data_IF_337743150103
#
_entry.id   IF_337743150103
#
_cell.length_a   1.000
_cell.length_b   1.000
_cell.length_c   1.000
_cell.angle_alpha   90.00
_cell.angle_beta   90.00
_cell.angle_gamma   90.00
#
_symmetry.space_group_name_H-M   'P 1'
#
loop_
_entity.id
_entity.type
_entity.pdbx_description
1 polymer ?
#
# COMPACT_ATOMS: atom_id res chain seq x y z
N UNK A 1 31.76 -36.55 -33.67
CA UNK A 1 32.89 -36.25 -32.27
C UNK A 1 32.27 -37.90 -31.77
N UNK A 2 33.29 -38.62 -30.88
CA UNK A 2 33.20 -39.84 -30.60
C UNK A 2 33.19 -39.59 -29.06
N UNK A 3 32.95 -39.66 -28.13
CA UNK A 3 33.31 -40.77 -26.86
C UNK A 3 31.88 -40.90 -25.52
N UNK A 4 31.18 -41.67 -25.25
CA UNK A 4 30.93 -42.41 -24.29
C UNK A 4 31.67 -43.18 -23.56
N UNK A 5 31.79 -42.94 -22.20
CA UNK A 5 32.42 -43.90 -21.04
C UNK A 5 31.50 -43.79 -19.92
N UNK A 6 31.23 -45.22 -20.10
CA UNK A 6 30.54 -45.88 -18.80
C UNK A 6 32.09 -46.37 -17.87
N UNK A 7 31.60 -46.33 -16.37
CA UNK A 7 31.48 -47.47 -15.30
C UNK A 7 32.02 -46.64 -14.31
N UNK A 8 31.50 -46.65 -13.00
CA UNK A 8 30.64 -48.32 -12.47
C UNK A 8 31.19 -48.46 -11.06
N UNK A 9 29.70 -49.15 -10.38
CA UNK A 9 29.85 -50.32 -8.98
C UNK A 9 30.19 -49.58 -7.82
N UNK A 10 29.34 -50.03 -6.73
CA UNK A 10 29.27 -50.96 -5.52
C UNK A 10 30.34 -50.16 -4.61
N UNK A 11 29.84 -50.64 -2.86
CA UNK A 11 28.63 -51.37 -2.86
C UNK A 11 28.48 -51.15 -0.98
N UNK A 12 27.34 -51.19 -0.58
CA UNK A 12 27.00 -52.16 0.45
C UNK A 12 27.57 -52.07 1.85
N UNK A 13 26.96 -51.19 2.91
CA UNK A 13 27.26 -52.35 4.31
C UNK A 13 26.40 -51.39 5.39
N UNK A 14 25.15 -52.03 5.92
CA UNK A 14 25.41 -52.08 7.43
C UNK A 14 25.52 -52.02 8.57
N UNK A 15 24.47 -51.58 9.74
CA UNK A 15 23.85 -52.13 10.42
C UNK A 15 23.26 -50.68 11.69
N UNK A 16 21.76 -51.33 11.54
CA UNK A 16 21.82 -52.38 13.02
C UNK A 16 21.67 -51.42 14.28
N UNK A 17 20.64 -50.93 15.27
CA UNK A 17 19.52 -51.83 15.89
C UNK A 17 18.90 -51.04 17.17
N UNK A 18 17.53 -51.54 17.65
CA UNK A 18 17.41 -51.33 18.47
C UNK A 18 17.33 -49.96 20.06
N UNK A 19 16.51 -49.77 20.53
CA UNK A 19 15.06 -50.21 20.93
C UNK A 19 14.70 -49.00 22.40
N UNK A 20 13.26 -49.62 22.59
CA UNK A 20 12.93 -48.99 23.85
C UNK A 20 12.64 -47.55 24.91
N UNK A 21 11.51 -46.84 24.88
CA UNK A 21 10.88 -46.55 26.09
C UNK A 21 10.71 -46.89 27.59
N UNK A 22 10.19 -46.53 28.43
CA UNK A 22 9.02 -46.27 28.97
C UNK A 22 8.97 -45.17 29.95
N UNK A 23 7.40 -45.00 30.28
CA UNK A 23 6.76 -44.16 30.86
C UNK A 23 6.98 -43.37 32.48
N UNK A 24 6.39 -42.53 33.04
CA UNK A 24 6.45 -42.37 34.19
C UNK A 24 6.30 -40.49 33.93
N UNK A 25 5.19 -39.79 34.64
CA UNK A 25 4.17 -40.10 35.75
C UNK A 25 3.41 -38.66 36.15
N UNK A 26 2.26 -38.42 36.25
CA UNK A 26 1.37 -36.91 36.41
C UNK A 26 2.52 -35.89 37.02
N UNK A 27 1.66 -35.05 36.57
CA UNK A 27 0.79 -33.70 37.27
C UNK A 27 -0.06 -32.70 36.62
N UNK A 28 -1.06 -33.11 37.03
CA UNK A 28 -2.18 -31.87 36.96
C UNK A 28 -2.28 -30.42 37.69
N UNK A 29 -2.05 -29.08 37.08
CA UNK A 29 -2.00 -28.21 37.90
C UNK A 29 -3.88 -27.53 36.67
N UNK A 30 -4.66 -27.57 37.35
CA UNK A 30 -5.56 -26.48 37.05
C UNK A 30 -5.63 -24.94 38.27
N UNK A 31 -5.24 -23.69 37.29
CA UNK A 31 -5.41 -22.36 37.72
C UNK A 31 -6.00 -21.78 36.72
N UNK A 32 -7.11 -21.70 37.13
CA UNK A 32 -8.46 -20.65 36.75
C UNK A 32 -7.90 -19.10 37.55
N UNK A 33 -7.93 -18.05 36.37
CA UNK A 33 -8.90 -16.80 36.34
C UNK A 33 -7.80 -15.49 37.23
N UNK A 34 -7.63 -14.76 36.24
CA UNK A 34 -7.18 -13.53 36.94
C UNK A 34 -6.38 -12.96 36.03
N UNK A 35 -5.31 -12.93 34.75
CA UNK A 35 -5.25 -12.11 33.61
C UNK A 35 -6.21 -10.74 33.49
N UNK A 36 -6.12 -9.86 33.61
CA UNK A 36 -6.54 -8.33 33.01
C UNK A 36 -6.58 -8.76 31.65
N UNK A 37 -8.14 -8.98 31.34
CA UNK A 37 -8.69 -8.39 30.02
C UNK A 37 -8.26 -7.35 29.61
N UNK A 38 -6.91 -6.87 29.34
CA UNK A 38 -7.06 -5.05 28.82
C UNK A 38 -7.22 -5.65 27.31
N UNK A 39 -8.26 -5.38 26.76
CA UNK A 39 -8.24 -4.88 25.56
C UNK A 39 -7.84 -3.67 25.37
N UNK A 40 -6.66 -3.51 24.85
CA UNK A 40 -5.95 -2.60 24.69
C UNK A 40 -7.00 -1.63 23.31
N UNK A 41 -7.28 -0.47 23.70
CA UNK A 41 -7.81 0.54 22.82
C UNK A 41 -6.87 1.04 22.33
N UNK A 42 -6.99 0.40 20.93
CA UNK A 42 -5.44 0.06 20.33
C UNK A 42 -6.27 0.91 19.00
N UNK A 43 -6.61 2.22 19.10
CA UNK A 43 -7.09 3.46 18.10
C UNK A 43 -6.22 4.28 17.93
N UNK A 44 -5.26 3.97 17.12
CA UNK A 44 -3.94 4.89 17.15
C UNK A 44 -2.55 3.91 16.03
N UNK A 45 -3.04 3.58 15.06
CA UNK A 45 -1.95 2.51 14.19
C UNK A 45 -0.36 3.27 14.21
N UNK A 46 0.61 3.09 14.36
CA UNK A 46 2.54 3.18 14.49
C UNK A 46 2.30 3.72 12.98
N UNK A 47 3.09 4.57 12.13
CA UNK A 47 3.32 4.53 10.87
C UNK A 47 3.93 2.93 10.15
N UNK A 48 4.15 2.10 11.21
CA UNK A 48 4.48 0.75 10.38
C UNK A 48 2.97 0.63 10.00
N UNK A 49 2.29 0.38 10.61
CA UNK A 49 0.67 -0.24 10.63
C UNK A 49 0.19 0.50 9.47
N UNK A 50 0.42 2.25 9.50
CA UNK A 50 -0.54 2.50 8.17
C UNK A 50 0.07 2.60 7.01
N UNK A 51 1.31 2.61 7.19
CA UNK A 51 1.84 1.78 5.81
C UNK A 51 1.17 0.87 5.67
N UNK A 52 1.23 -0.38 6.49
CA UNK A 52 0.83 -1.35 6.00
C UNK A 52 -0.83 -1.99 5.24
N UNK A 53 -0.94 -0.94 5.96
CA UNK A 53 -2.51 -0.34 5.44
C UNK A 53 -2.91 -0.59 4.12
N UNK A 54 -1.97 1.25 3.83
CA UNK A 54 -2.07 1.66 2.46
C UNK A 54 -1.90 0.79 1.51
N UNK A 55 -0.52 -0.29 1.73
CA UNK A 55 -0.18 -1.32 1.13
C UNK A 55 -1.08 -2.41 0.80
N UNK A 56 -1.82 -3.07 1.34
CA UNK A 56 -3.16 -3.94 1.46
C UNK A 56 -4.37 -2.65 0.36
N UNK A 57 -4.54 -1.43 0.61
CA UNK A 57 -5.72 -0.87 0.19
C UNK A 57 -5.43 -0.10 -1.43
N UNK A 58 -4.06 -0.28 -1.70
CA UNK A 58 -3.98 0.67 -2.99
C UNK A 58 -3.15 -0.29 -3.65
N UNK A 59 -2.44 -1.53 -3.12
CA UNK A 59 -1.32 -2.54 -3.72
C UNK A 59 0.07 -2.09 -3.90
N UNK A 60 0.52 -1.59 -2.69
CA UNK A 60 2.34 -1.25 -3.18
C UNK A 60 3.10 -2.35 -2.59
N UNK A 61 4.33 -2.53 -3.52
CA UNK A 61 4.83 -3.81 -3.38
C UNK A 61 5.90 -2.80 -1.86
N UNK A 62 6.34 -4.02 -1.17
CA UNK A 62 7.54 -4.24 -0.38
C UNK A 62 8.21 -3.52 0.23
N UNK A 63 8.90 -2.81 -0.71
CA UNK A 63 9.85 -1.90 -1.00
C UNK A 63 9.02 -0.68 -0.98
N UNK A 64 8.06 -0.10 -1.51
CA UNK A 64 7.70 0.87 -1.34
C UNK A 64 6.57 1.35 0.23
N UNK A 65 6.36 0.23 0.60
CA UNK A 65 5.51 -0.33 1.95
C UNK A 65 6.09 0.41 3.01
N UNK A 66 8.00 0.36 2.94
CA UNK A 66 9.52 0.49 3.62
C UNK A 66 9.23 1.92 3.85
N UNK A 67 9.41 2.37 2.12
CA UNK A 67 9.48 4.14 2.44
C UNK A 67 8.29 4.70 2.37
N UNK A 68 7.45 4.45 2.64
CA UNK A 68 6.11 5.12 3.03
C UNK A 68 6.29 5.11 4.83
N UNK A 69 6.63 4.04 5.21
CA UNK A 69 6.90 4.01 6.55
C UNK A 69 8.05 5.28 7.06
N UNK A 70 9.30 4.86 5.90
CA UNK A 70 10.33 6.02 6.70
C UNK A 70 9.35 7.40 6.45
N UNK A 71 8.84 7.59 5.20
CA UNK A 71 7.68 8.66 5.22
C UNK A 71 6.95 9.53 6.09
N UNK A 72 6.29 8.36 7.04
CA UNK A 72 5.62 8.44 8.06
C UNK A 72 6.39 8.87 9.05
N UNK A 73 7.23 8.43 9.36
CA UNK A 73 8.42 8.67 10.81
C UNK A 73 8.73 10.29 11.01
N UNK A 74 8.79 10.84 9.33
CA UNK A 74 9.49 11.98 9.13
C UNK A 74 9.15 13.50 8.94
N UNK A 75 7.44 13.27 8.66
CA UNK A 75 6.87 14.20 8.79
C UNK A 75 5.80 14.67 9.62
N UNK A 76 5.30 15.50 10.23
CA UNK A 76 4.65 15.97 11.44
C UNK A 76 3.21 16.34 10.80
N UNK A 77 2.10 15.86 10.77
CA UNK A 77 0.28 16.65 11.11
C UNK A 77 -0.01 16.75 10.43
N UNK A 78 0.86 17.21 8.60
CA UNK A 78 0.55 17.15 7.43
C UNK A 78 -0.70 16.04 7.00
N UNK A 79 -1.14 15.87 6.02
CA UNK A 79 -2.36 15.00 5.37
C UNK A 79 -1.17 13.89 4.36
N UNK A 80 -1.22 13.09 4.04
CA UNK A 80 -0.37 12.96 3.14
C UNK A 80 -1.30 11.93 1.97
N UNK A 81 -1.23 12.10 0.78
CA UNK A 81 -2.01 11.29 -0.66
C UNK A 81 -0.76 10.24 -1.09
N UNK A 82 -1.29 9.18 -0.77
CA UNK A 82 -0.23 8.02 -1.89
C UNK A 82 -1.15 7.30 -2.71
N UNK A 83 -0.15 7.26 -3.92
CA UNK A 83 -0.94 7.13 -4.96
C UNK A 83 -0.15 5.76 -5.79
N UNK A 84 -0.98 5.03 -6.19
CA UNK A 84 -0.76 4.07 -6.82
C UNK A 84 -1.09 3.77 -8.02
N UNK A 85 -0.04 4.22 -9.49
CA UNK A 85 -0.07 4.28 -11.15
C UNK A 85 -1.23 3.18 -10.86
N UNK A 86 -2.25 2.95 -12.30
CA UNK A 86 -2.35 2.15 -12.82
C UNK A 86 -2.27 0.94 -13.85
N UNK A 87 -1.34 0.18 -14.20
CA UNK A 87 -0.89 -0.53 -15.25
C UNK A 87 -1.55 -0.73 -16.20
N UNK A 88 -2.53 -0.55 -15.86
CA UNK A 88 -3.72 -0.96 -17.44
C UNK A 88 -4.01 0.08 -17.67
N UNK A 89 -4.06 1.28 -17.34
CA UNK A 89 -4.94 2.47 -17.24
C UNK A 89 -3.38 3.21 -18.47
N UNK A 90 -2.04 2.89 -17.82
CA UNK A 90 -0.75 3.04 -18.94
C UNK A 90 -0.46 2.45 -19.62
N UNK A 91 -0.79 1.14 -19.80
CA UNK A 91 -0.94 0.27 -21.01
C UNK A 91 -2.00 1.05 -22.07
N UNK A 92 -2.80 2.22 -22.01
CA UNK A 92 -3.77 2.78 -22.92
C UNK A 92 -2.86 4.30 -23.22
N UNK A 93 -3.07 5.06 -22.39
CA UNK A 93 -2.43 6.69 -22.08
C UNK A 93 -1.20 6.82 -21.97
N UNK A 94 0.08 5.76 -21.92
CA UNK A 94 1.34 5.92 -21.49
C UNK A 94 1.67 6.47 -20.10
N UNK A 95 3.17 5.94 -19.52
CA UNK A 95 3.54 6.06 -19.14
C UNK A 95 3.86 8.13 -18.53
N UNK A 96 4.06 8.45 -19.45
CA UNK A 96 4.45 9.81 -19.62
C UNK A 96 3.49 10.66 -19.38
N UNK A 97 2.30 9.98 -19.88
CA UNK A 97 0.55 10.85 -19.61
C UNK A 97 0.73 10.79 -17.77
N UNK A 98 0.86 9.57 -17.43
CA UNK A 98 0.55 9.50 -15.97
C UNK A 98 1.47 10.31 -15.48
N UNK A 99 2.85 10.63 -15.59
CA UNK A 99 3.85 11.38 -14.96
C UNK A 99 3.22 12.94 -14.96
N UNK A 100 2.89 13.07 -15.82
CA UNK A 100 2.45 14.77 -16.11
C UNK A 100 1.05 14.82 -15.59
N UNK A 101 0.15 13.84 -15.52
CA UNK A 101 -0.97 14.03 -14.76
C UNK A 101 0.02 14.33 -12.80
N UNK A 102 0.70 13.32 -12.23
CA UNK A 102 1.31 13.24 -11.13
C UNK A 102 2.39 14.86 -11.17
N UNK A 103 2.55 15.52 -11.79
CA UNK A 103 3.15 17.03 -11.96
C UNK A 103 1.87 17.94 -11.50
N UNK A 104 0.83 17.43 -12.19
CA UNK A 104 -0.14 18.46 -11.73
C UNK A 104 -0.36 18.55 -10.62
N UNK A 105 -0.59 16.99 -9.62
CA UNK A 105 -1.02 17.08 -8.15
C UNK A 105 0.25 17.48 -7.57
N UNK A 106 1.71 17.56 -8.03
CA UNK A 106 2.59 18.13 -7.04
C UNK A 106 2.83 19.15 -7.01
N UNK A 107 2.53 19.98 -8.18
CA UNK A 107 2.49 21.19 -8.66
C UNK A 107 1.16 22.46 -7.60
N UNK A 108 0.21 22.23 -7.38
CA UNK A 108 -1.08 22.37 -7.28
C UNK A 108 -0.76 23.32 -6.01
N UNK A 109 -1.00 24.32 -6.45
CA UNK A 109 -1.23 25.59 -5.41
C UNK A 109 0.65 26.12 -4.87
N UNK A 110 0.98 25.31 -5.72
CA UNK A 110 2.67 25.46 -4.88
C UNK A 110 3.34 27.06 -6.75
N UNK A 111 4.65 27.35 -5.37
CA UNK A 111 5.16 28.68 -6.43
C UNK A 111 6.54 27.77 -6.80
N UNK A 112 6.78 27.55 -7.97
CA UNK A 112 8.33 27.41 -8.38
C UNK A 112 9.35 27.50 -7.62
N UNK A 113 10.05 27.15 -7.80
CA UNK A 113 10.35 25.70 -7.47
C UNK A 113 9.90 24.47 -6.92
N UNK A 114 8.96 25.29 -5.86
CA UNK A 114 8.47 24.24 -4.84
C UNK A 114 7.67 22.92 -5.38
N UNK A 115 7.23 21.64 -5.23
CA UNK A 115 6.84 20.62 -4.98
C UNK A 115 5.91 19.79 -4.18
N UNK A 116 5.00 19.08 -4.00
CA UNK A 116 4.31 18.86 -3.02
C UNK A 116 5.09 17.62 -2.83
N UNK A 117 5.50 16.63 -3.50
CA UNK A 117 6.70 15.69 -3.72
C UNK A 117 8.26 15.46 -3.21
N UNK A 118 8.59 17.04 -2.80
CA UNK A 118 9.76 17.24 -2.67
C UNK A 118 10.17 16.89 -1.61
N UNK A 119 9.64 16.62 -0.63
CA UNK A 119 10.00 16.62 0.84
C UNK A 119 10.01 14.79 1.13
N UNK A 120 9.44 14.16 0.17
CA UNK A 120 9.72 12.55 -0.43
C UNK A 120 10.50 12.67 -0.90
N UNK A 121 11.01 13.33 -1.87
CA UNK A 121 11.96 12.72 -3.12
C UNK A 121 10.66 11.29 -4.31
N UNK A 122 9.69 11.25 -3.76
CA UNK A 122 8.99 10.42 -4.01
C UNK A 122 7.76 10.72 -4.89
N UNK A 123 7.36 10.35 -6.45
CA UNK A 123 6.37 11.05 -7.14
C UNK A 123 5.13 10.28 -7.31
N UNK A 124 4.50 9.95 -6.06
CA UNK A 124 3.46 9.00 -5.99
C UNK A 124 3.14 9.39 -4.48
N UNK A 125 3.93 9.97 -3.62
CA UNK A 125 3.61 10.81 -2.02
C UNK A 125 3.31 11.86 -1.75
N UNK A 126 2.22 12.39 -1.83
CA UNK A 126 2.15 14.00 -1.86
C UNK A 126 1.48 14.60 -0.51
N UNK A 127 2.38 15.89 -0.13
CA UNK A 127 2.16 16.28 1.31
C UNK A 127 0.99 17.52 0.75
N UNK A 128 0.03 17.49 1.49
CA UNK A 128 -0.64 18.49 1.93
C UNK A 128 -0.59 19.22 3.65
N UNK A 129 -1.58 20.61 3.23
CA UNK A 129 -1.39 21.10 4.80
C UNK A 129 -2.60 21.27 5.37
N UNK A 130 -4.05 20.40 4.00
CA UNK A 130 -5.47 19.94 4.51
C UNK A 130 -6.02 18.95 3.56
N UNK A 131 -7.08 18.32 4.49
CA UNK A 131 -7.63 17.49 3.33
C UNK A 131 -8.38 18.25 2.48
N UNK A 132 -8.77 19.00 2.65
CA UNK A 132 -9.96 20.25 1.87
C UNK A 132 -8.86 20.75 0.64
N UNK A 133 -7.21 20.62 0.85
CA UNK A 133 -6.11 21.27 -0.25
C UNK A 133 -6.50 19.34 -1.39
N UNK A 134 -6.68 18.88 -0.92
CA UNK A 134 -6.78 17.63 -1.81
C UNK A 134 -7.86 17.60 -2.27
N UNK A 135 -9.13 17.60 -1.70
CA UNK A 135 -10.47 17.83 -2.74
C UNK A 135 -10.21 18.86 -3.47
N UNK A 136 -9.68 19.86 -3.72
CA UNK A 136 -9.84 20.90 -4.25
C UNK A 136 -8.78 20.43 -5.70
N UNK A 137 -7.16 19.90 -5.30
CA UNK A 137 -6.64 19.39 -6.19
C UNK A 137 -7.35 18.61 -7.20
N UNK A 138 -8.04 17.54 -6.77
CA UNK A 138 -8.52 16.25 -7.48
C UNK A 138 -9.60 17.12 -8.40
N UNK A 139 -10.57 18.45 -8.09
CA UNK A 139 -11.27 18.87 -9.09
C UNK A 139 -10.24 19.75 -9.94
N UNK A 140 -9.51 20.40 -9.36
CA UNK A 140 -8.53 21.19 -10.54
C UNK A 140 -7.97 20.06 -11.56
N UNK A 141 -7.61 18.82 -11.16
CA UNK A 141 -6.88 17.40 -12.02
C UNK A 141 -8.31 17.07 -13.15
N UNK A 142 -9.07 16.90 -12.20
CA UNK A 142 -10.39 16.79 -13.40
C UNK A 142 -10.99 17.28 -14.26
N UNK A 143 -10.35 19.21 -14.12
CA UNK A 143 -10.99 19.59 -14.72
C UNK A 143 -9.81 19.89 -16.29
N UNK A 144 -8.67 19.60 -16.04
CA UNK A 144 -7.17 19.48 -16.61
C UNK A 144 -7.35 18.23 -17.64
N UNK A 145 -7.74 17.00 -16.75
CA UNK A 145 -7.29 15.23 -17.46
C UNK A 145 -8.34 14.42 -17.11
N UNK A 146 -9.80 14.75 -17.31
CA UNK A 146 -10.77 14.10 -17.20
C UNK A 146 -10.43 12.77 -17.52
N UNK A 147 -9.53 12.54 -18.41
CA UNK A 147 -9.96 10.87 -18.95
C UNK A 147 -9.00 10.09 -17.90
N UNK A 148 -8.55 10.60 -16.66
CA UNK A 148 -7.73 10.20 -15.60
C UNK A 148 -8.62 9.55 -15.00
N UNK A 149 -9.39 9.66 -14.77
CA UNK A 149 -10.92 9.91 -14.17
C UNK A 149 -12.02 8.57 -14.26
N UNK A 150 -12.10 7.21 -13.77
CA UNK A 150 -13.34 6.49 -13.94
C UNK A 150 -14.84 7.29 -12.98
N UNK A 151 -15.67 6.77 -13.24
CA UNK A 151 -16.85 6.46 -12.81
C UNK A 151 -16.55 5.72 -11.31
N UNK A 152 -16.87 6.02 -10.12
CA UNK A 152 -17.21 5.60 -9.17
C UNK A 152 -17.78 4.05 -9.21
N UNK A 153 -17.50 2.83 -8.15
CA UNK A 153 -18.47 1.83 -8.46
C UNK A 153 -19.65 2.20 -8.05
N UNK A 154 -20.01 2.98 -7.03
CA UNK A 154 -21.22 3.47 -6.65
C UNK A 154 -22.06 4.32 -7.92
N UNK A 155 -21.59 5.31 -8.48
CA UNK A 155 -22.13 5.96 -9.62
C UNK A 155 -22.33 5.03 -11.08
N UNK A 156 -21.38 3.97 -11.10
CA UNK A 156 -21.84 2.53 -11.81
C UNK A 156 -23.09 1.85 -11.68
N UNK A 157 -23.36 1.63 -10.14
CA UNK A 157 -24.36 0.63 -9.60
C UNK A 157 -25.89 2.12 -9.64
N UNK A 158 -25.31 2.85 -9.29
CA UNK A 158 -26.58 3.80 -9.93
C UNK A 158 -27.23 3.87 -11.02
N UNK A 159 -26.56 3.25 -12.50
CA UNK A 159 -27.00 3.22 -13.72
C UNK A 159 -26.34 4.12 -14.29
N UNK A 160 -25.19 5.38 -14.06
CA UNK A 160 -24.87 6.44 -14.86
C UNK A 160 -24.01 6.05 -15.54
N UNK A 161 -24.21 4.73 -16.16
CA UNK A 161 -23.98 4.62 -17.60
C UNK A 161 -23.60 5.60 -18.39
N UNK A 162 -22.28 6.28 -18.59
CA UNK A 162 -22.16 7.38 -19.43
C UNK A 162 -21.19 6.39 -20.27
N UNK A 163 -21.40 6.60 -21.96
CA UNK A 163 -20.92 6.37 -23.03
C UNK A 163 -19.25 7.52 -22.97
N UNK A 164 -18.29 6.78 -23.16
CA UNK A 164 -17.06 7.18 -23.00
C UNK A 164 -16.62 7.66 -21.65
N UNK A 165 -16.64 7.44 -20.93
CA UNK A 165 -16.22 7.49 -19.06
C UNK A 165 -14.76 6.40 -19.49
N UNK A 166 -13.89 6.78 -19.21
CA UNK A 166 -12.89 5.81 -18.80
C UNK A 166 -13.33 4.85 -17.67
N UNK A 167 -13.53 3.19 -17.74
CA UNK A 167 -13.62 2.17 -17.42
C UNK A 167 -12.46 1.74 -16.17
N UNK A 168 -11.25 2.50 -16.16
CA UNK A 168 -10.52 2.22 -15.15
C UNK A 168 -9.65 3.40 -14.61
N UNK A 169 -9.45 3.83 -13.25
CA UNK A 169 -9.00 4.83 -12.93
C UNK A 169 -7.29 5.22 -13.29
N UNK A 170 -7.04 5.90 -13.39
CA UNK A 170 -5.43 6.54 -14.18
C UNK A 170 -4.51 5.54 -12.41
N UNK A 171 -5.07 5.95 -11.24
CA UNK A 171 -4.52 5.32 -10.11
C UNK A 171 -5.30 5.33 -9.22
N UNK A 172 -4.92 4.41 -8.18
CA UNK A 172 -5.97 3.98 -6.69
C UNK A 172 -4.91 4.93 -5.45
N UNK A 173 -5.68 5.33 -4.99
CA UNK A 173 -5.39 6.47 -3.85
C UNK A 173 -5.58 6.04 -2.25
N UNK A 174 -5.05 6.64 -1.77
CA UNK A 174 -5.33 6.24 0.30
C UNK A 174 -5.00 7.84 0.53
N UNK A 175 -5.61 7.76 1.88
CA UNK A 175 -5.08 9.80 2.71
C UNK A 175 -4.54 9.19 3.66
N UNK A 176 -3.77 9.76 4.39
CA UNK A 176 -3.44 9.39 5.67
C UNK A 176 -3.42 10.67 6.37
N UNK A 177 -3.86 10.32 7.27
CA UNK A 177 -4.28 11.55 8.40
C UNK A 177 -3.25 11.78 9.63
N UNK A 178 -2.56 12.27 10.27
CA UNK A 178 -1.83 12.10 11.00
C UNK A 178 -2.28 12.88 12.29
N UNK A 179 -2.92 11.97 13.20
CA UNK A 179 -3.70 12.55 14.66
C UNK A 179 -2.56 12.60 15.82
N UNK A 180 -2.02 13.84 15.82
CA UNK A 180 -1.03 13.57 17.26
C UNK A 180 0.72 12.94 16.56
N UNK A 181 0.92 12.75 17.57
CA UNK A 181 2.35 12.38 17.43
C UNK A 181 2.27 10.59 17.18
N UNK A 182 1.09 9.51 17.32
CA UNK A 182 1.31 8.17 17.32
C UNK A 182 0.01 7.77 16.29
N UNK A 183 -0.73 7.97 16.28
CA UNK A 183 -2.04 7.83 15.46
C UNK A 183 -2.00 8.06 14.02
N UNK A 184 -1.92 7.52 13.08
CA UNK A 184 -2.16 7.80 12.13
C UNK A 184 -3.64 7.18 11.24
N UNK A 185 -4.27 7.53 10.78
CA UNK A 185 -5.83 7.21 10.46
C UNK A 185 -5.55 7.39 8.49
N UNK A 186 -5.91 6.36 8.53
CA UNK A 186 -5.86 5.61 6.68
C UNK A 186 -6.92 5.47 6.18
N UNK A 187 -7.13 6.43 5.61
CA UNK A 187 -8.71 5.94 4.44
C UNK A 187 -8.31 5.71 3.11
N UNK A 188 -8.99 4.73 2.15
CA UNK A 188 -9.39 4.49 1.17
C UNK A 188 -9.84 6.26 0.39
N UNK A 189 -9.27 6.95 -0.83
CA UNK A 189 -9.71 8.00 -1.24
C UNK A 189 -9.78 8.15 -2.60
N UNK A 190 -11.20 8.20 -3.05
CA UNK A 190 -11.47 8.21 -4.47
C UNK A 190 -11.19 9.51 -5.21
N UNK A 191 -9.80 9.30 -5.34
CA UNK A 191 -9.44 10.68 -5.88
C UNK A 191 -9.80 10.47 -7.48
N UNK A 192 -9.13 9.61 -8.40
CA UNK A 192 -9.45 9.12 -9.61
C UNK A 192 -11.01 8.46 -9.79
N UNK A 193 -11.70 8.85 -8.99
CA UNK A 193 -12.88 8.62 -9.33
C UNK A 193 -13.98 9.77 -9.31
N UNK A 194 -14.61 9.87 -10.28
CA UNK A 194 -15.79 11.08 -10.86
C UNK A 194 -17.14 10.23 -10.16
#
# INVERSE_FOLDING_TARGET
>A
MKSRYLAGRSSQSERTARSASPSADRAVHVFTDGSPTERPNDFGDDPATASQQVAEMIGLSTELTKVLAEELNLTDEDPILAVRVNDAWTAIHSQATADAILDDIATYNMVPPNRRDAAAGHRWIFHFKKSSDIDDCRDQVLANSPNAFSLSPDAVALGFGAVGVPAIPMAFCAVIHKIGVREDDVQRYGFFYA
#
